data_IF_005890675665
#
_entry.id   IF_005890675665
#
_cell.length_a   1.000
_cell.length_b   1.000
_cell.length_c   1.000
_cell.angle_alpha   90.00
_cell.angle_beta   90.00
_cell.angle_gamma   90.00
#
_symmetry.space_group_name_H-M   'P 1'
#
loop_
_entity.id
_entity.type
_entity.pdbx_description
1 polymer ?
#
# COMPACT_ATOMS: atom_id res chain seq x y z
N UNK A 1 -4.68 5.26 20.04
CA UNK A 1 -3.10 4.89 19.91
C UNK A 1 -3.06 3.67 19.66
N UNK A 2 -1.94 3.47 18.33
CA UNK A 2 -1.55 2.67 17.81
C UNK A 2 -0.75 1.56 18.86
N UNK A 3 -1.02 0.16 18.89
CA UNK A 3 -0.78 -0.99 20.00
C UNK A 3 0.13 -2.20 19.68
N UNK A 4 0.29 -1.45 17.78
CA UNK A 4 1.47 -2.62 17.57
C UNK A 4 2.20 -2.20 16.31
N UNK A 5 3.00 -2.45 16.12
CA UNK A 5 3.67 -2.23 14.45
C UNK A 5 4.53 -3.28 13.66
N UNK A 6 5.03 -3.10 12.65
CA UNK A 6 5.74 -3.41 11.77
C UNK A 6 6.74 -2.75 11.47
N UNK A 7 8.06 -3.01 11.01
CA UNK A 7 8.85 -2.20 10.39
C UNK A 7 9.92 -2.96 8.89
N UNK A 8 9.66 -3.13 7.95
CA UNK A 8 10.07 -3.75 6.66
C UNK A 8 11.32 -2.37 6.27
N UNK A 9 12.64 -2.78 6.94
CA UNK A 9 14.12 -2.23 6.43
C UNK A 9 14.34 -2.46 4.83
N UNK A 10 14.70 -1.54 4.06
CA UNK A 10 14.47 -1.96 2.33
C UNK A 10 15.64 -1.21 1.77
N UNK A 11 15.88 -0.35 2.49
CA UNK A 11 17.34 0.48 1.96
C UNK A 11 18.25 0.86 3.37
N UNK A 12 19.81 1.09 3.61
CA UNK A 12 20.41 0.96 4.24
C UNK A 12 21.89 2.12 3.63
N UNK A 13 21.91 2.82 4.45
CA UNK A 13 22.88 4.01 4.29
C UNK A 13 23.93 4.16 5.57
N UNK A 14 24.74 4.95 4.98
CA UNK A 14 25.80 5.06 6.54
C UNK A 14 25.44 5.65 7.37
N UNK A 15 24.12 6.69 7.19
CA UNK A 15 23.59 7.66 8.05
C UNK A 15 22.33 7.39 8.95
N UNK A 16 22.17 5.98 8.41
CA UNK A 16 20.37 5.73 8.43
C UNK A 16 19.75 4.39 7.45
N UNK A 17 18.64 4.33 7.38
CA UNK A 17 17.57 3.38 6.68
C UNK A 17 16.50 3.97 6.08
N UNK A 18 15.54 3.73 4.88
CA UNK A 18 14.59 3.84 5.02
C UNK A 18 13.91 2.56 4.55
N UNK A 19 12.25 1.79 4.57
CA UNK A 19 11.53 1.23 4.54
C UNK A 19 10.28 1.70 5.00
N UNK A 20 9.57 0.20 4.86
CA UNK A 20 8.06 0.23 4.94
C UNK A 20 7.41 0.44 6.33
N UNK A 21 6.34 1.00 6.87
CA UNK A 21 6.21 0.90 8.28
C UNK A 21 4.64 0.10 8.12
N UNK A 22 4.31 -0.36 9.16
CA UNK A 22 2.45 -0.59 9.19
C UNK A 22 2.42 -0.45 10.77
N UNK A 23 1.25 0.64 11.29
CA UNK A 23 0.89 0.74 12.78
C UNK A 23 -0.28 0.53 13.30
N UNK A 24 -0.91 -0.60 13.52
CA UNK A 24 -2.37 -1.07 14.16
C UNK A 24 -2.83 -1.12 15.25
N UNK A 25 -4.13 -0.81 15.54
CA UNK A 25 -4.92 -0.84 16.51
C UNK A 25 -5.24 -2.53 17.11
N UNK A 26 -4.88 -3.09 16.33
CA UNK A 26 -5.10 -4.62 16.64
C UNK A 26 -3.52 -5.76 16.20
N UNK A 27 -3.82 -6.79 17.09
CA UNK A 27 -2.39 -7.41 16.91
C UNK A 27 -1.39 -7.48 15.72
N UNK A 28 -0.51 -7.61 15.39
CA UNK A 28 -0.25 -8.20 14.46
C UNK A 28 0.22 -9.67 14.63
N UNK A 29 -0.01 -10.36 14.52
CA UNK A 29 0.30 -12.13 14.48
C UNK A 29 1.27 -12.28 13.73
N UNK A 30 1.66 -11.91 12.31
CA UNK A 30 2.72 -12.38 11.60
C UNK A 30 2.96 -11.63 10.98
N UNK A 31 4.57 -11.17 10.55
CA UNK A 31 4.79 -9.88 9.15
C UNK A 31 6.18 -10.79 8.66
N UNK A 32 6.22 -10.23 7.58
CA UNK A 32 7.82 -10.15 6.68
C UNK A 32 7.48 -9.15 5.95
N UNK A 33 8.79 -9.10 5.47
CA UNK A 33 9.73 -7.71 4.67
C UNK A 33 10.16 -8.68 3.48
N UNK A 34 9.36 -8.23 2.36
CA UNK A 34 10.19 -8.91 1.06
C UNK A 34 11.06 -8.18 0.47
N UNK A 35 12.11 -8.37 0.19
CA UNK A 35 12.84 -7.52 -1.42
C UNK A 35 12.12 -8.13 -2.62
N UNK A 36 11.89 -6.47 -3.30
CA UNK A 36 11.44 -7.01 -4.08
C UNK A 36 11.83 -5.88 -5.66
N UNK A 37 13.06 -5.80 -5.43
CA UNK A 37 14.20 -4.50 -5.71
C UNK A 37 14.46 -4.85 -7.32
N UNK A 38 14.14 -4.39 -7.72
CA UNK A 38 14.38 -4.87 -9.40
C UNK A 38 15.75 -4.57 -10.13
N UNK A 39 16.71 -3.70 -9.31
CA UNK A 39 18.04 -3.89 -9.25
C UNK A 39 18.49 -3.13 -7.96
N UNK A 40 20.44 -3.49 -8.28
CA UNK A 40 20.59 -3.10 -6.75
C UNK A 40 20.79 -1.61 -6.76
N UNK A 41 20.76 -1.06 -6.82
CA UNK A 41 20.89 0.90 -6.73
C UNK A 41 19.11 1.19 -6.43
N UNK A 42 18.10 0.46 -6.49
CA UNK A 42 17.00 0.80 -5.83
C UNK A 42 16.16 -0.23 -5.12
N UNK A 43 16.83 -0.35 -4.23
CA UNK A 43 16.36 -1.27 -3.12
C UNK A 43 14.90 -0.55 -2.65
N UNK A 44 14.19 -1.97 -2.81
CA UNK A 44 12.43 -1.88 -2.42
C UNK A 44 12.22 -2.82 -1.82
N UNK A 45 11.12 -2.90 -0.98
CA UNK A 45 10.12 -4.19 -0.29
C UNK A 45 8.64 -3.94 -0.12
N UNK A 46 8.26 -5.08 -0.24
CA UNK A 46 6.41 -5.44 0.61
C UNK A 46 7.10 -5.99 1.59
N UNK A 47 6.32 -4.99 3.01
CA UNK A 47 5.58 -5.42 3.92
C UNK A 47 4.27 -5.51 4.14
N UNK A 48 4.54 -7.23 4.49
CA UNK A 48 3.27 -7.63 4.77
C UNK A 48 3.21 -8.05 6.27
N UNK A 49 1.72 -7.78 6.61
CA UNK A 49 1.03 -7.95 7.85
C UNK A 49 0.34 -8.83 8.31
N UNK A 50 -0.53 -9.95 8.57
CA UNK A 50 -1.12 -10.59 9.35
C UNK A 50 -1.57 -10.11 10.55
N UNK A 51 -3.28 -9.34 10.63
CA UNK A 51 -3.63 -8.88 11.67
C UNK A 51 -4.91 -9.48 12.16
N UNK A 52 -4.93 -10.17 13.63
CA UNK A 52 -6.12 -10.51 14.28
C UNK A 52 -7.35 -9.37 14.76
N UNK A 53 -8.35 -9.39 13.72
CA UNK A 53 -9.23 -8.37 13.84
C UNK A 53 -10.51 -8.86 14.58
N UNK A 54 -10.69 -9.02 16.13
CA UNK A 54 -11.85 -9.52 16.95
C UNK A 54 -13.28 -9.22 16.46
N UNK A 55 -13.56 -10.88 16.35
CA UNK A 55 -14.97 -11.41 15.61
C UNK A 55 -14.76 -11.71 14.15
N UNK A 56 -13.73 -11.71 13.48
CA UNK A 56 -13.51 -12.52 12.18
C UNK A 56 -12.69 -13.58 12.41
N UNK A 57 -13.25 -14.53 10.95
CA UNK A 57 -12.86 -15.60 11.31
C UNK A 57 -11.15 -16.01 10.35
N UNK A 58 -11.16 -14.75 9.91
CA UNK A 58 -9.45 -14.91 8.91
C UNK A 58 -8.93 -13.73 8.98
N UNK A 59 -7.63 -13.77 9.33
CA UNK A 59 -6.58 -12.59 9.85
C UNK A 59 -7.10 -11.47 8.24
N UNK A 60 -6.61 -10.03 8.81
CA UNK A 60 -6.66 -8.90 7.85
C UNK A 60 -5.35 -9.19 7.09
N UNK A 61 -5.34 -9.18 6.00
CA UNK A 61 -4.01 -9.03 5.21
C UNK A 61 -3.46 -7.46 4.92
N UNK A 62 -2.95 -7.23 5.25
CA UNK A 62 -2.49 -5.35 5.22
C UNK A 62 -0.78 -5.67 4.54
N UNK A 63 -0.47 -4.79 3.12
CA UNK A 63 0.49 -4.58 2.68
C UNK A 63 0.89 -3.45 2.28
N UNK A 64 1.97 -3.19 2.76
CA UNK A 64 2.88 -1.47 2.17
C UNK A 64 3.84 -1.81 1.66
N UNK A 65 3.79 -1.07 0.50
CA UNK A 65 4.68 -1.32 -1.15
C UNK A 65 5.19 0.24 -0.98
N UNK A 66 6.45 0.42 -1.41
CA UNK A 66 7.22 1.60 -2.06
C UNK A 66 7.51 1.56 -3.16
N UNK A 67 6.68 1.60 -4.81
CA UNK A 67 7.59 0.89 -5.66
C UNK A 67 8.66 1.88 -6.39
N UNK A 68 9.75 1.31 -7.11
CA UNK A 68 10.74 1.99 -7.89
C UNK A 68 10.30 3.21 -9.15
N UNK A 69 11.01 3.57 -9.45
CA UNK A 69 10.27 5.13 -10.47
C UNK A 69 10.53 4.45 -11.76
N UNK A 70 10.71 3.74 -11.95
CA UNK A 70 10.99 2.84 -13.60
C UNK A 70 9.92 2.16 -13.94
N UNK A 71 9.48 2.69 -15.13
CA UNK A 71 8.26 1.79 -15.71
C UNK A 71 8.79 -0.15 -15.68
N UNK A 72 9.70 -0.11 -16.24
CA UNK A 72 10.06 -1.75 -16.40
C UNK A 72 10.41 -2.24 -14.71
N UNK A 73 10.71 -1.46 -13.99
CA UNK A 73 11.45 -2.15 -12.69
C UNK A 73 10.09 -2.28 -11.76
N UNK A 74 8.73 -1.24 -11.96
CA UNK A 74 7.81 -1.44 -11.66
C UNK A 74 7.09 -2.69 -11.80
N UNK A 75 7.24 -2.86 -12.99
CA UNK A 75 6.14 -3.57 -13.80
C UNK A 75 6.78 -5.60 -12.92
N UNK A 76 8.53 -5.44 -12.87
CA UNK A 76 8.66 -6.90 -12.35
C UNK A 76 8.05 -6.65 -10.61
N UNK A 77 8.07 -5.87 -9.84
CA UNK A 77 7.79 -5.47 -9.22
C UNK A 77 6.34 -5.83 -9.02
N UNK A 78 5.52 -5.51 -9.63
CA UNK A 78 4.19 -5.61 -9.85
C UNK A 78 3.68 -7.51 -9.93
N UNK A 79 4.46 -7.49 -10.93
CA UNK A 79 4.72 -8.96 -10.75
C UNK A 79 5.09 -9.93 -9.87
N UNK A 80 5.98 -9.69 -9.26
CA UNK A 80 6.21 -10.30 -7.79
C UNK A 80 5.58 -10.08 -6.80
N UNK A 81 4.72 -9.01 -6.52
CA UNK A 81 3.75 -8.99 -5.84
C UNK A 81 2.62 -9.75 -6.37
N UNK A 82 2.09 -9.72 -7.40
CA UNK A 82 1.24 -10.80 -7.85
C UNK A 82 0.90 -12.12 -7.54
N UNK A 83 2.46 -12.54 -8.14
CA UNK A 83 2.92 -13.69 -7.23
C UNK A 83 2.51 -14.52 -6.12
N UNK A 84 3.57 -13.71 -5.09
CA UNK A 84 3.72 -13.49 -3.60
C UNK A 84 2.01 -13.72 -2.61
N UNK A 85 1.44 -12.92 -3.51
CA UNK A 85 0.03 -12.77 -3.05
C UNK A 85 -0.86 -13.76 -3.08
N UNK A 86 -0.79 -14.41 -4.34
CA UNK A 86 -1.62 -15.31 -5.20
C UNK A 86 -1.17 -16.62 -4.14
N UNK A 87 0.52 -17.11 -3.84
CA UNK A 87 0.71 -18.10 -3.35
C UNK A 87 0.90 -18.08 -1.82
N UNK A 88 0.31 -17.01 -0.81
CA UNK A 88 0.21 -17.04 0.39
C UNK A 88 -1.09 -16.22 0.69
N UNK A 89 -1.93 -15.89 -0.05
CA UNK A 89 -3.39 -14.74 0.76
C UNK A 89 -4.46 -15.76 -0.13
N UNK A 90 -4.75 -16.21 0.92
CA UNK A 90 -6.53 -17.11 -0.01
C UNK A 90 -7.12 -15.75 -0.25
N UNK A 91 -7.73 -16.73 -1.83
CA UNK A 91 -8.53 -15.55 -2.12
C UNK A 91 -10.02 -14.80 -2.21
N UNK A 92 -10.19 -15.21 -0.87
CA UNK A 92 -11.06 -14.95 0.10
C UNK A 92 -11.02 -13.76 1.01
N UNK A 93 -9.77 -13.73 1.09
CA UNK A 93 -9.12 -13.31 2.47
C UNK A 93 -9.34 -11.88 2.51
N UNK A 94 -9.36 -11.18 3.40
CA UNK A 94 -9.68 -9.48 3.62
C UNK A 94 -8.31 -9.02 3.12
N UNK A 95 -7.95 -8.29 2.34
CA UNK A 95 -6.53 -7.57 2.01
C UNK A 95 -6.94 -6.01 1.54
N UNK A 96 -5.60 -5.42 2.28
CA UNK A 96 -5.39 -3.94 2.19
C UNK A 96 -4.06 -4.17 1.38
N UNK A 97 -3.76 -2.85 0.46
CA UNK A 97 -2.58 -3.01 -0.16
C UNK A 97 -2.60 -1.39 0.01
N UNK A 98 -1.48 -0.94 0.04
CA UNK A 98 -1.24 1.07 0.32
C UNK A 98 0.04 1.12 -0.07
N UNK A 99 0.24 2.38 -0.30
CA UNK A 99 1.66 2.93 -0.20
C UNK A 99 1.57 3.79 -1.75
N UNK A 100 2.90 4.08 -1.61
CA UNK A 100 3.49 4.96 -3.07
C UNK A 100 3.90 3.59 -4.13
N UNK A 101 2.88 4.04 -4.78
CA UNK A 101 3.11 3.14 -6.13
C UNK A 101 4.00 3.31 -7.30
N UNK A 102 4.43 4.87 -7.27
CA UNK A 102 4.83 5.31 -8.19
C UNK A 102 4.25 5.45 -9.75
N UNK A 103 3.23 5.10 -9.88
CA UNK A 103 2.39 4.55 -11.18
C UNK A 103 1.79 5.76 -11.70
N UNK A 104 2.72 5.81 -12.48
CA UNK A 104 2.14 7.52 -13.47
C UNK A 104 1.52 7.31 -15.27
N UNK A 105 1.49 5.42 -15.05
CA UNK A 105 0.94 5.19 -15.92
C UNK A 105 -0.05 3.77 -15.93
N UNK A 106 -0.71 3.53 -14.77
CA UNK A 106 -1.69 3.17 -14.12
C UNK A 106 -1.71 1.38 -14.45
N UNK A 107 -0.55 1.51 -14.18
CA UNK A 107 0.50 -0.36 -14.40
C UNK A 107 -0.44 -0.82 -13.55
N UNK A 108 -0.36 -0.48 -12.05
CA UNK A 108 -0.64 -1.53 -11.13
C UNK A 108 -2.23 -1.70 -11.10
N UNK A 109 -2.81 -0.94 -11.56
CA UNK A 109 -4.05 -1.03 -11.78
C UNK A 109 -4.79 -1.97 -12.71
N UNK A 110 -4.15 -2.40 -13.46
CA UNK A 110 -4.23 -3.42 -14.44
C UNK A 110 -3.80 -4.62 -13.70
N UNK A 111 -2.94 -4.85 -13.00
CA UNK A 111 -2.50 -6.23 -12.71
C UNK A 111 -2.94 -6.11 -11.34
N UNK A 112 -3.52 -5.44 -10.29
CA UNK A 112 -4.31 -5.69 -9.16
C UNK A 112 -5.64 -5.53 -9.41
N UNK A 113 -6.26 -5.12 -10.35
CA UNK A 113 -7.86 -5.10 -10.22
C UNK A 113 -7.52 -6.52 -10.84
N UNK A 114 -7.93 -6.27 -12.47
CA UNK A 114 -8.10 -7.83 -13.41
C UNK A 114 -7.97 -9.11 -12.85
N UNK A 115 -6.65 -9.43 -12.57
CA UNK A 115 -5.62 -10.52 -11.83
C UNK A 115 -6.53 -11.13 -10.23
N UNK A 116 -5.82 -9.60 -9.55
CA UNK A 116 -6.45 -9.94 -8.30
C UNK A 116 -7.58 -9.51 -7.46
N UNK A 117 -8.80 -9.06 -8.55
CA UNK A 117 -10.06 -8.44 -8.18
C UNK A 117 -9.81 -7.58 -7.16
N UNK A 118 -8.94 -6.95 -7.04
CA UNK A 118 -8.67 -5.83 -5.56
C UNK A 118 -9.68 -4.41 -6.33
N UNK A 119 -10.05 -3.64 -5.71
CA UNK A 119 -10.82 -2.42 -6.16
C UNK A 119 -9.87 -1.18 -5.54
N UNK A 120 -9.82 -0.39 -6.09
CA UNK A 120 -8.95 0.96 -6.21
C UNK A 120 -9.89 2.14 -5.51
N UNK A 121 -9.11 2.30 -4.33
CA UNK A 121 -10.40 2.86 -3.19
C UNK A 121 -10.65 4.53 -3.72
N UNK A 122 -10.26 4.99 -3.76
CA UNK A 122 -10.40 6.48 -4.41
C UNK A 122 -11.22 6.70 -6.32
N UNK A 123 -10.91 5.46 -6.96
CA UNK A 123 -11.80 5.43 -8.20
C UNK A 123 -12.55 5.03 -7.73
N UNK A 124 -13.47 3.75 -6.66
CA UNK A 124 -14.58 3.32 -6.29
C UNK A 124 -15.52 4.60 -5.59
N UNK A 125 -14.76 5.38 -4.66
CA UNK A 125 -15.38 6.61 -4.48
C UNK A 125 -15.73 7.72 -5.07
N UNK A 126 -14.89 8.05 -6.14
CA UNK A 126 -14.91 9.58 -6.76
C UNK A 126 -14.50 9.34 -8.06
N UNK A 127 -14.76 8.06 -8.88
CA UNK A 127 -14.51 7.86 -10.51
C UNK A 127 -12.83 8.28 -10.82
N UNK A 128 -12.02 8.26 -9.71
CA UNK A 128 -10.76 8.60 -10.70
C UNK A 128 -9.57 8.70 -9.12
N UNK A 129 -8.74 8.10 -9.52
CA UNK A 129 -7.46 7.80 -8.26
C UNK A 129 -7.17 9.13 -7.72
N UNK A 130 -6.48 8.97 -6.33
CA UNK A 130 -5.95 10.25 -5.72
C UNK A 130 -5.29 11.02 -6.74
N UNK A 131 -4.77 12.40 -6.37
CA UNK A 131 -3.70 13.40 -6.42
C UNK A 131 -3.22 13.09 -4.95
N UNK A 132 -1.61 12.88 -4.83
CA UNK A 132 -1.17 13.02 -3.73
C UNK A 132 0.50 14.04 -3.96
N UNK A 133 0.83 13.93 -4.72
CA UNK A 133 2.33 14.13 -4.70
C UNK A 133 1.92 15.99 -5.75
N UNK A 134 2.92 16.93 -5.37
CA UNK A 134 3.72 17.07 -3.93
C UNK A 134 1.76 17.50 -3.26
N UNK A 135 2.92 17.61 -2.03
CA UNK A 135 1.43 17.33 -0.93
C UNK A 135 0.91 18.71 -1.08
N UNK A 136 1.55 19.72 -0.99
CA UNK A 136 0.96 21.44 -1.15
C UNK A 136 0.13 21.76 -2.54
N UNK A 137 0.37 21.42 -3.62
CA UNK A 137 -0.40 20.78 -4.69
C UNK A 137 -0.44 19.51 -5.45
N UNK A 138 -1.44 19.02 -5.19
CA UNK A 138 -1.12 17.76 -5.74
C UNK A 138 -1.34 17.63 -7.31
N UNK A 139 -0.50 16.92 -8.11
CA UNK A 139 -0.82 17.00 -9.34
C UNK A 139 -1.09 15.36 -9.97
N UNK A 140 0.28 14.76 -9.00
CA UNK A 140 0.49 13.32 -9.51
C UNK A 140 -0.28 12.23 -8.67
N UNK A 141 -0.31 11.62 -9.23
CA UNK A 141 -1.17 9.96 -8.44
C UNK A 141 -0.63 9.04 -8.27
N UNK A 142 0.20 8.69 -7.64
CA UNK A 142 1.91 8.32 -7.11
C UNK A 142 1.41 7.29 -5.97
N UNK A 143 0.14 7.67 -4.70
CA UNK A 143 -0.16 6.84 -4.02
C UNK A 143 -1.52 5.67 -4.14
N UNK A 144 -1.79 5.00 -3.70
CA UNK A 144 -2.95 4.15 -3.92
C UNK A 144 -2.79 3.50 -2.71
N UNK A 145 -4.58 2.85 -2.67
CA UNK A 145 -5.16 2.60 -1.75
C UNK A 145 -5.98 1.51 -2.32
N UNK A 146 -5.70 -0.16 -2.35
CA UNK A 146 -6.11 -1.38 -3.06
C UNK A 146 -7.13 -1.87 -1.93
N UNK A 147 -8.35 -2.92 -1.97
CA UNK A 147 -9.02 -3.47 -1.11
C UNK A 147 -9.84 -4.50 -1.87
N UNK A 148 -9.49 -6.06 -1.44
CA UNK A 148 -10.92 -6.77 -1.33
C UNK A 148 -11.07 -7.25 0.10
N UNK A 149 -12.45 -7.65 -0.06
CA UNK A 149 -13.52 -7.60 0.80
C UNK A 149 -14.29 -6.70 1.34
N UNK A 150 -14.03 -5.71 1.47
CA UNK A 150 -14.47 -4.77 1.86
C UNK A 150 -15.81 -3.40 0.57
N UNK A 151 -15.90 -3.16 1.36
CA UNK A 151 -16.88 -1.77 1.07
C UNK A 151 -16.52 -0.44 1.62
N UNK A 152 -16.12 0.42 0.47
CA UNK A 152 -15.31 1.58 0.72
C UNK A 152 -16.72 2.53 1.08
N UNK A 153 -16.37 3.46 2.07
CA UNK A 153 -18.00 4.34 2.70
C UNK A 153 -17.05 5.75 2.05
N UNK A 154 -16.22 5.95 2.77
CA UNK A 154 -15.55 7.70 2.38
C UNK A 154 -13.66 7.14 1.47
N UNK A 155 -13.38 8.00 0.97
CA UNK A 155 -11.76 8.11 0.93
C UNK A 155 -11.41 9.98 0.64
N UNK A 156 -10.75 10.37 1.23
CA UNK A 156 -9.96 11.72 1.61
C UNK A 156 -8.54 11.71 1.43
N UNK A 157 -7.97 12.78 0.78
CA UNK A 157 -6.95 13.79 0.50
C UNK A 157 -7.13 14.07 1.31
N UNK A 158 -6.05 14.54 2.23
CA UNK A 158 -5.76 15.34 3.11
C UNK A 158 -4.56 16.46 2.84
N UNK A 159 -5.05 17.68 2.64
CA UNK A 159 -4.52 18.77 2.08
C UNK A 159 -4.27 19.79 2.80
N UNK A 160 -3.50 20.42 3.72
CA UNK A 160 -3.10 21.42 4.32
C UNK A 160 -1.69 21.92 4.30
N UNK A 161 -1.35 23.22 4.75
CA UNK A 161 0.02 23.31 5.08
C UNK A 161 0.64 23.01 6.68
N UNK A 162 -0.19 21.93 6.93
CA UNK A 162 0.39 20.94 8.37
C UNK A 162 0.62 19.67 7.66
N UNK A 163 -0.29 19.24 6.57
CA UNK A 163 0.27 18.06 6.24
C UNK A 163 1.71 18.36 5.82
N UNK A 164 1.85 19.46 5.05
CA UNK A 164 3.18 19.18 4.09
C UNK A 164 4.36 19.79 4.51
N UNK A 165 4.04 20.32 6.11
CA UNK A 165 4.77 19.99 6.78
C UNK A 165 5.84 18.78 7.00
N UNK A 166 4.96 17.57 6.88
CA UNK A 166 5.26 16.41 7.56
C UNK A 166 5.54 15.68 6.28
N UNK A 167 5.21 15.70 5.23
CA UNK A 167 5.57 15.19 4.10
C UNK A 167 5.46 15.80 2.76
N UNK A 168 6.39 15.54 1.91
CA UNK A 168 6.08 15.53 0.40
C UNK A 168 4.77 15.09 -0.43
N UNK A 169 4.12 14.02 0.26
CA UNK A 169 3.07 13.01 -0.56
C UNK A 169 1.59 13.75 0.62
N UNK A 170 0.71 14.07 0.07
CA UNK A 170 -0.09 14.21 0.86
C UNK A 170 -0.78 13.26 1.67
N UNK A 171 -1.34 13.02 2.96
CA UNK A 171 -2.37 12.10 2.81
C UNK A 171 -3.50 11.40 2.79
N UNK A 172 -3.59 10.07 2.32
CA UNK A 172 -4.30 9.74 1.90
C UNK A 172 -5.36 8.36 3.25
N UNK A 173 -6.69 8.94 3.20
CA UNK A 173 -7.36 8.06 3.79
C UNK A 173 -9.16 7.27 3.57
N UNK A 174 -9.24 6.46 4.24
CA UNK A 174 -10.22 5.62 3.79
C UNK A 174 -11.22 4.62 4.61
N UNK A 175 -12.69 4.71 4.77
CA UNK A 175 -13.22 4.07 5.63
C UNK A 175 -13.46 3.09 4.88
N UNK A 176 -13.61 2.02 5.31
CA UNK A 176 -13.69 0.86 4.54
C UNK A 176 -14.61 -0.44 5.49
N UNK A 177 -15.93 -1.18 5.50
CA UNK A 177 -16.42 -1.62 5.73
C UNK A 177 -15.93 -3.36 5.62
N UNK A 178 -16.15 -4.07 6.19
CA UNK A 178 -15.85 -5.89 5.67
C UNK A 178 -17.67 -5.92 5.16
N UNK A 179 -17.63 -6.85 4.41
CA UNK A 179 -18.68 -7.29 3.07
C UNK A 179 -19.29 -8.52 4.14
#
# INVERSE_FOLDING_TARGET
VWQDFAYGKNAVYDEGHHGNAILSRFPIIRWENIDISAHRFEQRGLLHCEMDIPGWQEPLHCICVHLGLFKRGQTMQLRAIEKRLTEIIPPTAPLVIAGDFNDWHDSAKRILTESMKLVEVFEQAHGRTARSFPSLFPLLRLDRIYVRGFQVKNAVVHQSPTWARISDHAALTANIVRR
#
